data_IF_850232037630
#
_entry.id   IF_850232037630
#
_cell.length_a   1.000
_cell.length_b   1.000
_cell.length_c   1.000
_cell.angle_alpha   90.00
_cell.angle_beta   90.00
_cell.angle_gamma   90.00
#
_symmetry.space_group_name_H-M   'P 1'
#
loop_
_entity.id
_entity.type
_entity.pdbx_description
1 polymer ?
#
# COMPACT_ATOMS: atom_id res chain seq x y z
N UNK A 1 29.70 1.43 -6.30
CA UNK A 1 29.66 0.20 -6.84
C UNK A 1 28.13 0.21 -6.85
N UNK A 2 27.29 -0.03 -7.59
CA UNK A 2 25.86 -0.50 -7.50
C UNK A 2 25.77 -1.95 -7.45
N UNK A 3 25.69 -2.21 -6.09
CA UNK A 3 25.15 -3.45 -5.53
C UNK A 3 24.05 -4.25 -6.18
N UNK A 4 23.43 -4.35 -7.41
CA UNK A 4 22.37 -5.45 -7.81
C UNK A 4 22.00 -6.24 -6.65
N UNK A 5 21.43 -5.91 -5.57
CA UNK A 5 20.67 -6.82 -4.33
C UNK A 5 19.42 -7.38 -5.66
N UNK A 6 19.33 -9.00 -5.18
CA UNK A 6 18.34 -9.58 -6.18
C UNK A 6 17.32 -9.63 -5.10
N UNK A 7 16.09 -9.02 -4.81
CA UNK A 7 14.62 -9.58 -3.87
C UNK A 7 13.80 -10.62 -4.76
N UNK A 8 13.66 -11.78 -4.24
CA UNK A 8 12.85 -12.82 -4.67
C UNK A 8 13.03 -13.31 -5.82
N UNK A 9 14.62 -13.08 -6.06
CA UNK A 9 15.36 -14.07 -7.02
C UNK A 9 15.55 -13.06 -8.64
N UNK A 10 14.79 -11.61 -8.09
CA UNK A 10 14.68 -10.45 -9.26
C UNK A 10 15.26 -9.04 -8.90
N UNK A 11 16.19 -8.74 -10.18
CA UNK A 11 16.50 -7.77 -10.33
C UNK A 11 15.90 -6.34 -10.95
N UNK A 12 16.31 -5.01 -10.67
CA UNK A 12 15.99 -4.43 -11.64
C UNK A 12 17.25 -3.92 -11.91
N UNK A 13 17.14 -3.85 -13.25
CA UNK A 13 18.55 -3.76 -14.28
C UNK A 13 18.47 -2.33 -15.06
N UNK A 14 19.36 -1.94 -15.69
CA UNK A 14 18.90 -0.57 -16.37
C UNK A 14 19.87 -0.89 -18.00
N UNK A 15 18.81 0.26 -18.69
CA UNK A 15 19.17 0.07 -20.35
C UNK A 15 19.15 1.48 -20.97
N UNK A 16 19.68 1.65 -21.57
CA UNK A 16 19.67 3.04 -22.33
C UNK A 16 18.60 3.06 -23.68
N UNK A 17 17.74 3.67 -24.23
CA UNK A 17 16.75 3.89 -25.30
C UNK A 17 17.79 4.49 -26.24
N UNK A 18 16.75 4.62 -27.52
CA UNK A 18 17.33 5.08 -28.50
C UNK A 18 17.67 7.05 -28.16
N UNK A 19 17.17 7.40 -27.36
CA UNK A 19 17.62 8.93 -27.00
C UNK A 19 18.59 8.76 -26.08
N UNK A 20 19.15 7.98 -25.50
CA UNK A 20 20.52 7.94 -24.75
C UNK A 20 20.24 7.74 -23.03
N UNK A 21 18.38 7.87 -22.93
CA UNK A 21 17.63 8.00 -21.72
C UNK A 21 17.94 6.95 -20.68
N UNK A 22 18.51 6.57 -19.92
CA UNK A 22 18.23 5.24 -18.71
C UNK A 22 17.07 5.05 -18.29
N UNK A 23 16.40 3.67 -18.49
CA UNK A 23 15.51 3.31 -17.90
C UNK A 23 15.90 1.94 -17.48
N UNK A 24 14.58 1.82 -16.16
CA UNK A 24 15.17 0.42 -16.05
C UNK A 24 13.84 -0.49 -16.27
N UNK A 25 14.30 -1.95 -16.19
CA UNK A 25 13.25 -3.28 -16.05
C UNK A 25 14.05 -4.12 -15.08
N UNK A 26 12.97 -5.34 -15.74
CA UNK A 26 13.10 -6.43 -14.59
C UNK A 26 13.71 -7.79 -15.33
N UNK A 27 14.71 -8.78 -14.54
CA UNK A 27 15.22 -9.69 -14.57
C UNK A 27 15.82 -10.43 -13.73
N UNK A 28 15.24 -11.85 -13.89
CA UNK A 28 14.98 -13.03 -13.06
C UNK A 28 16.95 -13.37 -12.43
N UNK A 29 17.09 -13.73 -12.18
CA UNK A 29 18.47 -14.72 -11.66
C UNK A 29 19.16 -15.11 -12.75
N UNK A 30 17.98 -15.87 -13.31
CA UNK A 30 18.35 -16.94 -14.85
C UNK A 30 18.13 -16.25 -16.02
N UNK A 31 18.35 -14.90 -15.86
CA UNK A 31 18.44 -13.60 -17.13
C UNK A 31 17.45 -13.64 -17.78
N UNK A 32 15.99 -14.51 -17.37
CA UNK A 32 15.26 -13.78 -17.90
C UNK A 32 14.14 -12.72 -17.88
N UNK A 33 13.68 -11.67 -18.79
CA UNK A 33 12.89 -10.43 -18.41
C UNK A 33 11.50 -10.63 -18.29
N UNK A 34 11.40 -9.93 -17.54
CA UNK A 34 10.03 -10.11 -16.95
C UNK A 34 9.55 -8.30 -17.16
N UNK A 35 9.94 -7.57 -17.52
CA UNK A 35 9.94 -6.63 -18.19
C UNK A 35 10.86 -5.74 -18.35
N UNK A 36 10.94 -5.56 -19.81
CA UNK A 36 12.00 -4.55 -20.60
C UNK A 36 12.04 -3.12 -19.79
N UNK A 37 13.13 -2.95 -20.19
CA UNK A 37 13.44 -1.03 -19.82
C UNK A 37 12.67 -0.32 -20.08
N UNK A 38 11.70 0.02 -19.58
CA UNK A 38 11.00 0.91 -20.37
C UNK A 38 10.55 1.90 -19.10
N UNK A 39 10.95 2.01 -17.54
CA UNK A 39 10.09 2.66 -16.06
C UNK A 39 10.93 3.75 -16.07
N UNK A 40 10.93 5.07 -15.77
CA UNK A 40 12.01 5.82 -15.13
C UNK A 40 12.38 5.91 -14.33
N UNK A 41 11.66 4.70 -12.97
CA UNK A 41 12.40 4.30 -11.83
C UNK A 41 11.48 3.07 -11.81
N UNK A 42 12.06 2.54 -11.16
CA UNK A 42 11.66 0.91 -10.48
C UNK A 42 12.50 0.84 -9.37
N UNK A 43 11.85 -0.19 -8.22
CA UNK A 43 11.93 -0.55 -7.12
C UNK A 43 12.32 -1.52 -7.07
N UNK A 44 12.66 -2.10 -6.22
CA UNK A 44 13.36 -3.81 -5.69
C UNK A 44 11.63 -4.47 -5.52
N UNK A 45 11.52 -5.74 -5.51
CA UNK A 45 10.13 -6.65 -5.42
C UNK A 45 10.39 -6.48 -3.98
N UNK A 46 9.02 -6.57 -3.30
CA UNK A 46 8.70 -6.36 -1.62
C UNK A 46 7.39 -7.68 -1.92
N UNK A 47 7.18 -8.55 -1.47
CA UNK A 47 6.37 -9.51 -1.14
C UNK A 47 5.48 -9.80 -2.42
N UNK A 48 6.09 -10.15 -3.44
CA UNK A 48 5.39 -10.17 -4.91
C UNK A 48 5.25 -8.89 -5.70
N UNK A 49 5.72 -7.89 -5.14
CA UNK A 49 5.37 -6.52 -5.98
C UNK A 49 6.17 -5.47 -6.02
N UNK A 50 6.19 -4.52 -7.15
CA UNK A 50 7.41 -4.00 -6.74
C UNK A 50 6.68 -2.30 -7.45
N UNK A 51 7.20 -1.22 -7.00
CA UNK A 51 6.86 0.34 -7.17
C UNK A 51 7.74 0.70 -8.32
N UNK A 52 7.23 1.03 -9.58
CA UNK A 52 7.36 1.48 -10.79
C UNK A 52 6.84 2.82 -11.12
N UNK A 53 7.74 3.72 -12.29
CA UNK A 53 7.35 5.67 -12.38
C UNK A 53 7.38 5.38 -13.93
N UNK A 54 6.83 5.65 -14.46
CA UNK A 54 6.95 6.05 -16.01
C UNK A 54 5.93 7.57 -16.36
N UNK A 55 6.71 8.45 -16.90
CA UNK A 55 6.81 9.82 -16.31
C UNK A 55 6.42 10.82 -15.27
N UNK A 56 5.19 10.87 -15.13
CA UNK A 56 4.68 11.63 -14.00
C UNK A 56 3.91 10.65 -12.87
N UNK A 57 3.69 9.34 -12.83
CA UNK A 57 2.48 8.69 -12.79
C UNK A 57 3.31 6.95 -12.11
N UNK A 58 3.24 6.99 -10.92
CA UNK A 58 3.44 5.72 -10.45
C UNK A 58 2.91 4.74 -10.54
N UNK A 59 2.96 3.64 -10.50
CA UNK A 59 2.61 2.23 -10.45
C UNK A 59 2.58 1.03 -9.54
N UNK A 60 2.30 -0.25 -9.53
CA UNK A 60 2.99 -1.35 -9.31
C UNK A 60 2.83 -2.10 -9.82
N UNK A 61 3.84 -3.17 -9.97
CA UNK A 61 4.10 -4.30 -11.18
C UNK A 61 4.30 -5.56 -10.14
N UNK A 62 3.73 -6.58 -10.48
CA UNK A 62 3.67 -7.60 -10.00
C UNK A 62 5.19 -8.98 -10.87
N UNK A 63 5.39 -9.72 -9.60
CA UNK A 63 6.44 -10.85 -10.52
C UNK A 63 6.32 -11.55 -11.72
N UNK A 64 4.87 -11.29 -12.02
CA UNK A 64 4.51 -11.81 -13.48
C UNK A 64 4.74 -10.85 -14.67
N UNK A 65 5.49 -9.19 -14.25
CA UNK A 65 5.23 -8.18 -15.07
C UNK A 65 4.07 -8.00 -15.40
N UNK A 66 2.87 -7.59 -15.03
CA UNK A 66 1.68 -7.44 -15.26
C UNK A 66 1.84 -6.08 -14.35
N UNK A 67 0.96 -4.78 -14.56
CA UNK A 67 0.70 -3.47 -14.06
C UNK A 67 -0.39 -3.96 -13.24
N UNK A 68 -0.49 -3.68 -12.00
CA UNK A 68 -1.41 -3.95 -11.20
C UNK A 68 -2.29 -3.14 -10.95
N UNK A 69 -1.61 -1.48 -11.24
CA UNK A 69 -2.63 -0.53 -11.11
C UNK A 69 -1.84 0.76 -12.52
N UNK A 70 -3.12 1.63 -13.19
CA UNK A 70 -2.76 1.79 -14.14
C UNK A 70 -1.85 3.34 -14.14
N UNK A 71 -1.02 3.43 -15.30
CA UNK A 71 0.19 4.75 -14.80
C UNK A 71 -0.71 6.30 -15.48
N UNK A 72 -1.42 6.21 -14.32
CA UNK A 72 -2.52 8.03 -15.04
C UNK A 72 -2.44 8.35 -13.45
N UNK A 73 -3.28 9.82 -13.53
CA UNK A 73 -3.18 10.43 -12.63
C UNK A 73 -4.53 10.17 -11.45
N UNK A 74 -4.93 9.11 -11.66
CA UNK A 74 -5.93 8.04 -10.02
C UNK A 74 -5.14 8.09 -9.11
N UNK A 75 -4.11 8.21 -8.91
CA UNK A 75 -3.27 8.09 -7.63
C UNK A 75 -2.39 8.93 -7.28
N UNK A 76 -2.50 10.20 -6.55
CA UNK A 76 -1.33 10.84 -5.92
C UNK A 76 0.02 10.02 -5.38
N UNK A 77 -0.33 8.77 -4.58
CA UNK A 77 0.47 7.81 -4.29
C UNK A 77 0.19 7.00 -3.95
N UNK A 78 0.98 6.45 -3.84
CA UNK A 78 0.81 4.42 -3.68
C UNK A 78 2.06 3.84 -3.05
N UNK A 79 1.40 3.01 -1.70
CA UNK A 79 2.53 2.58 -0.85
C UNK A 79 2.25 0.93 -0.84
N UNK A 80 2.98 -0.13 -1.19
CA UNK A 80 2.31 -1.32 -1.11
C UNK A 80 2.83 -1.98 0.63
N UNK A 81 1.55 -2.32 1.10
CA UNK A 81 0.97 -3.27 2.24
C UNK A 81 1.02 -4.21 2.18
N UNK A 82 1.65 -5.01 1.91
CA UNK A 82 1.29 -6.77 1.87
C UNK A 82 0.89 -7.00 0.91
N UNK A 83 -0.51 -7.32 0.52
CA UNK A 83 -1.15 -7.58 -0.69
C UNK A 83 -1.84 -6.64 -0.59
N UNK A 84 -2.54 -6.25 -0.08
CA UNK A 84 -3.41 -4.57 -0.72
C UNK A 84 -2.20 -3.24 -0.65
N UNK A 85 -2.77 -2.00 -1.87
CA UNK A 85 -1.68 -1.02 -1.80
C UNK A 85 -2.53 0.14 -1.18
N UNK A 86 -2.14 0.72 0.02
CA UNK A 86 -2.42 1.85 -0.05
C UNK A 86 -2.26 3.14 -0.82
N UNK A 87 -3.87 3.29 -1.16
CA UNK A 87 -3.73 4.93 -2.27
C UNK A 87 -3.72 6.34 -1.71
N UNK A 88 -3.31 6.78 -2.52
CA UNK A 88 -4.09 8.82 -2.06
C UNK A 88 -4.49 9.09 -3.28
N UNK A 89 -5.77 9.95 -3.45
CA UNK A 89 -6.61 10.67 -4.15
C UNK A 89 -7.30 11.81 -3.88
N UNK A 90 -6.86 13.23 -4.12
CA UNK A 90 -7.44 14.49 -3.56
C UNK A 90 -7.24 14.33 -2.16
N UNK A 91 -5.72 14.33 -1.28
CA UNK A 91 -5.91 14.08 0.53
C UNK A 91 -6.78 13.27 0.94
N UNK A 92 -7.43 11.76 0.36
CA UNK A 92 -7.98 10.89 0.87
C UNK A 92 -6.97 9.92 0.67
N UNK A 93 -7.48 9.02 1.97
CA UNK A 93 -6.51 7.64 1.66
C UNK A 93 -7.89 6.44 1.60
N UNK A 94 -6.99 5.32 1.22
CA UNK A 94 -7.83 3.76 0.77
C UNK A 94 -6.78 3.45 0.64
N UNK A 95 -7.70 1.65 0.35
CA UNK A 95 -6.96 0.54 -0.19
C UNK A 95 -7.86 0.42 -1.37
N UNK A 96 -6.52 -0.49 -2.28
CA UNK A 96 -7.01 -1.29 -3.47
C UNK A 96 -5.88 -2.10 -3.45
N UNK A 97 -6.77 -3.35 -4.16
CA UNK A 97 -6.23 -5.12 -4.23
C UNK A 97 -5.66 -4.84 -5.93
N UNK A 98 -4.47 -5.93 -6.04
CA UNK A 98 -3.91 -5.55 -7.33
C UNK A 98 -4.28 -5.96 -8.67
N UNK A 99 -5.61 -5.77 -8.54
CA UNK A 99 -6.59 -6.11 -9.74
C UNK A 99 -7.32 -4.67 -9.68
N UNK A 100 -6.80 -3.36 -9.07
CA UNK A 100 -6.93 -2.08 -8.84
C UNK A 100 -8.60 -1.85 -7.95
N UNK A 101 -9.41 -3.12 -7.85
CA UNK A 101 -10.53 -2.96 -6.94
C UNK A 101 -10.36 -2.55 -5.57
N UNK A 102 -11.62 -1.05 -5.48
CA UNK A 102 -11.24 -0.58 -3.70
C UNK A 102 -11.50 -1.28 -3.00
N UNK A 103 -11.03 -1.51 -2.11
CA UNK A 103 -11.23 -2.65 -0.95
C UNK A 103 -11.93 -1.69 0.42
N UNK A 104 -11.15 -0.78 0.66
CA UNK A 104 -11.07 0.32 1.83
C UNK A 104 -11.39 1.69 0.96
N UNK A 105 -12.63 2.24 1.13
CA UNK A 105 -13.24 3.65 -0.02
C UNK A 105 -12.25 4.53 0.58
N UNK A 106 -11.92 5.32 -0.38
CA UNK A 106 -11.04 6.70 -0.61
C UNK A 106 -11.60 7.98 0.05
N UNK A 107 -12.04 7.66 1.14
CA UNK A 107 -12.94 8.73 2.16
C UNK A 107 -11.93 8.96 3.13
N UNK A 108 -11.06 8.68 3.82
CA UNK A 108 -10.52 8.65 4.97
C UNK A 108 -9.12 9.80 5.08
N UNK A 109 -8.89 10.75 5.86
CA UNK A 109 -8.33 11.26 6.30
C UNK A 109 -6.91 11.20 6.71
N UNK A 110 -6.60 9.95 6.79
CA UNK A 110 -5.45 8.73 7.23
C UNK A 110 -5.59 7.31 7.19
N UNK A 111 -4.73 6.81 7.03
CA UNK A 111 -4.62 5.25 7.19
C UNK A 111 -3.61 5.03 7.54
N UNK A 112 -3.94 3.74 8.46
CA UNK A 112 -2.52 3.25 9.19
C UNK A 112 -2.42 1.83 8.49
N UNK A 113 -1.45 1.09 8.51
CA UNK A 113 -1.26 0.03 7.75
C UNK A 113 -1.90 -1.23 8.53
N UNK A 114 -2.19 -2.21 8.20
CA UNK A 114 -3.06 -3.53 8.57
C UNK A 114 -2.02 -4.11 9.52
N UNK A 115 -2.70 -4.33 10.15
CA UNK A 115 -2.01 -5.34 11.40
C UNK A 115 -3.04 -5.95 12.05
N UNK A 116 -3.33 -7.45 12.42
CA UNK A 116 -4.10 -8.54 12.69
C UNK A 116 -5.51 -8.14 11.37
N UNK A 117 -5.37 -7.97 10.33
CA UNK A 117 -6.38 -7.68 9.66
C UNK A 117 -7.40 -6.85 9.69
N UNK A 118 -6.76 -6.00 10.16
CA UNK A 118 -7.22 -4.39 10.48
C UNK A 118 -6.33 -3.02 10.44
N UNK A 119 -7.33 -2.55 10.31
CA UNK A 119 -6.42 -0.64 10.22
C UNK A 119 -7.26 0.16 11.02
N UNK A 120 -6.55 0.88 11.43
CA UNK A 120 -7.06 2.09 12.19
C UNK A 120 -6.78 3.30 10.74
N UNK A 121 -8.11 3.97 10.84
CA UNK A 121 -8.67 4.99 9.92
C UNK A 121 -9.37 5.98 10.72
N UNK A 122 -8.79 7.12 9.78
CA UNK A 122 -9.30 8.64 10.60
C UNK A 122 -10.17 9.31 10.06
N UNK A 123 -11.13 9.46 10.08
CA UNK A 123 -12.07 10.46 9.83
C UNK A 123 -12.85 11.88 10.64
N UNK A 124 -12.91 13.10 9.90
CA UNK A 124 -13.20 14.18 10.59
C UNK A 124 -12.40 14.52 12.15
N UNK A 125 -11.31 14.25 12.19
CA UNK A 125 -10.52 14.44 13.43
C UNK A 125 -10.70 12.69 14.12
N UNK A 126 -11.71 12.39 14.09
CA UNK A 126 -12.14 10.67 14.98
C UNK A 126 -11.43 9.58 14.32
N UNK A 127 -11.02 8.70 14.95
CA UNK A 127 -10.48 7.43 14.72
C UNK A 127 -11.63 6.38 14.70
N UNK A 128 -11.36 5.60 13.68
CA UNK A 128 -12.25 4.43 13.61
C UNK A 128 -11.24 3.00 13.06
N UNK A 129 -11.66 1.59 13.01
CA UNK A 129 -10.86 0.70 12.34
C UNK A 129 -11.74 -0.24 11.35
N UNK A 130 -11.07 -0.31 10.25
CA UNK A 130 -11.57 -1.64 9.35
C UNK A 130 -10.80 -2.52 9.05
N UNK A 131 -11.46 -3.61 8.52
CA UNK A 131 -10.86 -4.89 8.12
C UNK A 131 -10.40 -4.68 6.77
N UNK A 132 -9.13 -5.74 6.92
CA UNK A 132 -8.25 -5.70 5.29
C UNK A 132 -9.43 -6.22 4.37
N UNK A 133 -10.88 -6.57 4.37
CA UNK A 133 -12.26 -7.06 3.30
C UNK A 133 -12.80 -5.69 3.22
N UNK A 134 -12.38 -4.45 3.77
CA UNK A 134 -13.12 -3.25 3.55
C UNK A 134 -14.20 -3.01 4.51
N UNK A 135 -14.96 -3.82 5.52
CA UNK A 135 -15.51 -4.02 6.23
C UNK A 135 -15.57 -2.58 7.65
N UNK A 136 -16.43 -1.64 7.84
CA UNK A 136 -15.73 -1.08 8.91
C UNK A 136 -16.31 -1.63 9.81
N UNK A 137 -15.22 -1.74 10.99
CA UNK A 137 -15.92 -2.88 12.24
C UNK A 137 -15.82 -1.78 13.36
N UNK A 138 -15.68 -0.80 13.82
CA UNK A 138 -15.55 0.25 14.48
C UNK A 138 -16.14 1.54 14.43
N UNK A 139 -16.79 2.07 13.95
CA UNK A 139 -16.83 4.12 13.57
C UNK A 139 -16.14 5.09 14.20
N UNK A 140 -15.46 5.88 13.07
CA UNK A 140 -15.03 7.01 13.66
C UNK A 140 -14.79 7.79 14.26
N UNK A 141 -15.50 7.28 15.94
CA UNK A 141 -15.96 7.68 17.48
C UNK A 141 -14.87 7.76 18.23
N UNK A 142 -13.46 7.45 18.01
CA UNK A 142 -12.70 7.54 19.37
C UNK A 142 -11.87 8.87 18.96
N UNK A 143 -10.97 9.54 20.02
CA UNK A 143 -10.53 10.75 20.09
C UNK A 143 -8.99 9.88 19.59
N UNK A 144 -8.70 8.78 20.37
CA UNK A 144 -7.74 8.16 19.76
C UNK A 144 -7.91 6.36 20.26
N UNK A 145 -7.12 6.08 19.31
CA UNK A 145 -7.03 4.69 19.30
C UNK A 145 -5.12 3.93 19.44
N UNK A 146 -4.88 3.61 20.54
CA UNK A 146 -3.80 3.17 20.05
C UNK A 146 -3.55 1.69 19.12
N UNK A 147 -2.28 1.61 18.73
CA UNK A 147 -1.74 -0.10 17.88
C UNK A 147 -2.60 -1.38 18.40
N UNK A 148 -3.22 -1.69 17.96
CA UNK A 148 -3.67 -3.14 18.49
C UNK A 148 -2.22 -4.18 18.21
N UNK A 149 -2.70 -5.09 19.29
CA UNK A 149 -1.96 -6.34 19.97
C UNK A 149 -2.48 -7.55 20.36
N UNK A 150 -2.21 -8.55 20.19
CA UNK A 150 -3.42 -9.71 20.16
C UNK A 150 -4.76 -9.47 20.40
N UNK A 151 -5.25 -9.18 19.21
CA UNK A 151 -6.75 -8.43 19.18
C UNK A 151 -7.45 -7.59 20.04
N UNK A 152 -6.21 -6.60 20.65
CA UNK A 152 -7.15 -5.68 21.73
C UNK A 152 -6.14 -4.21 21.10
N UNK A 153 -6.82 -3.08 21.52
CA UNK A 153 -6.09 -1.93 21.12
C UNK A 153 -6.43 -0.77 22.77
N UNK A 154 -5.85 0.06 22.97
CA UNK A 154 -6.16 0.51 24.12
C UNK A 154 -7.13 2.36 23.22
N UNK A 155 -8.30 2.60 23.51
CA UNK A 155 -8.55 3.27 22.87
C UNK A 155 -9.51 4.69 23.89
N UNK A 156 -9.97 5.81 23.49
CA UNK A 156 -10.31 6.76 23.97
C UNK A 156 -12.00 7.33 23.03
N UNK A 157 -12.99 7.25 24.00
CA UNK A 157 -14.26 7.20 23.59
C UNK A 157 -14.96 8.35 24.14
N UNK A 158 -15.60 9.28 24.11
CA UNK A 158 -16.39 10.44 24.90
C UNK A 158 -15.24 10.79 25.88
N UNK A 159 -13.99 11.07 26.13
CA UNK A 159 -13.20 11.13 26.91
C UNK A 159 -13.05 10.18 28.11
N UNK A 160 -13.54 8.45 27.99
CA UNK A 160 -13.31 7.33 28.41
C UNK A 160 -12.10 6.91 27.90
N UNK A 161 -11.26 6.41 28.45
CA UNK A 161 -10.42 5.08 28.19
C UNK A 161 -10.77 3.55 28.49
N UNK A 162 -11.10 3.00 27.37
CA UNK A 162 -10.66 1.44 27.70
C UNK A 162 -10.12 0.63 26.69
N UNK A 163 -10.41 -0.46 26.65
CA UNK A 163 -10.26 -1.72 25.91
C UNK A 163 -11.08 -1.98 24.54
N UNK A 164 -10.45 -1.54 23.31
CA UNK A 164 -11.24 -2.07 22.06
C UNK A 164 -10.78 -3.40 21.49
N UNK A 165 -11.40 -3.90 21.43
CA UNK A 165 -11.55 -5.69 20.57
C UNK A 165 -11.10 -5.72 19.45
N UNK A 166 -10.75 -6.49 18.84
CA UNK A 166 -10.53 -6.39 17.05
C UNK A 166 -11.75 -6.91 16.60
N UNK A 167 -12.95 -7.25 17.41
CA UNK A 167 -14.32 -7.43 16.70
C UNK A 167 -14.95 -6.01 16.38
N UNK A 168 -14.10 -4.61 16.82
CA UNK A 168 -15.31 -3.53 17.52
C UNK A 168 -15.42 -3.34 18.88
N UNK A 169 -15.79 -4.67 19.39
CA UNK A 169 -16.42 -4.30 20.62
C UNK A 169 -15.45 -3.48 21.79
N UNK A 170 -16.05 -2.39 22.64
CA UNK A 170 -15.42 -1.87 23.97
C UNK A 170 -15.63 -1.71 24.91
N UNK A 171 -15.05 -2.11 25.99
CA UNK A 171 -15.16 -2.43 27.31
C UNK A 171 -14.67 -1.47 28.40
N UNK A 172 -15.04 -0.71 29.58
CA UNK A 172 -14.22 0.59 30.57
C UNK A 172 -13.97 -0.41 31.25
#
# INVERSE_FOLDING_TARGET
>A
MNSYTFFEDIAVYESKNEKNNILCGYITIHGEIIADAQFDVAWPFYKGFARVKKGNYWSVINTQGDICLPFDSKYERIEICDDLFKVTKADRFGFVDATNTVIVPLEYDWCFNFFEHVAIVKKNNLYGVVHDTGTLVADCVYSCIKPFAQGKAIACKDSVWGVLHIDGSFSV
#
